data_IF_120699639585
#
_entry.id   IF_120699639585
#
_cell.length_a   1.000
_cell.length_b   1.000
_cell.length_c   1.000
_cell.angle_alpha   90.00
_cell.angle_beta   90.00
_cell.angle_gamma   90.00
#
_symmetry.space_group_name_H-M   'P 1'
#
loop_
_entity.id
_entity.type
_entity.pdbx_description
1 polymer ?
#
# COMPACT_ATOMS: atom_id res chain seq x y z
N UNK A 1 5.97 -6.69 -14.98
CA UNK A 1 5.90 -7.10 -13.92
C UNK A 1 5.41 -5.54 -13.19
N UNK A 2 4.55 -5.57 -12.09
CA UNK A 2 3.95 -4.34 -11.77
C UNK A 2 4.81 -4.12 -10.70
N UNK A 3 5.77 -3.35 -10.52
CA UNK A 3 6.47 -3.10 -9.01
C UNK A 3 6.44 -1.96 -8.27
N UNK A 4 4.60 -1.74 -8.42
CA UNK A 4 4.73 -0.03 -7.68
C UNK A 4 3.79 0.37 -6.55
N UNK A 5 3.31 -1.24 -6.48
CA UNK A 5 2.76 -1.31 -4.96
C UNK A 5 3.20 -0.85 -3.78
N UNK A 6 4.20 -0.89 -3.33
CA UNK A 6 5.25 -0.80 -2.38
C UNK A 6 5.44 0.49 -2.34
N UNK A 7 5.88 1.65 -3.33
CA UNK A 7 6.00 3.11 -3.69
C UNK A 7 4.76 3.51 -3.08
N UNK A 8 3.55 3.04 -3.89
CA UNK A 8 2.68 3.83 -3.87
C UNK A 8 2.49 3.67 -2.25
N UNK A 9 2.21 3.23 -1.62
CA UNK A 9 1.53 2.86 -0.29
C UNK A 9 2.84 3.29 0.61
N UNK A 10 4.11 3.07 0.60
CA UNK A 10 5.02 4.25 1.16
C UNK A 10 5.15 5.61 0.49
N UNK A 11 4.57 6.11 0.09
CA UNK A 11 4.23 7.34 -0.72
C UNK A 11 2.75 7.56 0.01
N UNK A 12 2.12 6.96 -0.32
CA UNK A 12 0.99 7.53 0.35
C UNK A 12 1.00 7.73 2.14
N UNK A 13 1.57 6.86 2.83
CA UNK A 13 2.45 6.86 4.55
C UNK A 13 3.12 7.81 4.38
N UNK A 14 3.68 8.57 3.81
CA UNK A 14 4.72 9.11 4.08
C UNK A 14 3.33 10.85 3.96
N UNK A 15 2.68 10.88 3.02
CA UNK A 15 2.22 12.27 3.01
C UNK A 15 0.80 11.99 3.95
N UNK A 16 0.15 10.88 4.66
CA UNK A 16 -0.68 10.77 5.92
C UNK A 16 -1.34 10.06 5.99
N UNK A 17 -1.54 8.87 5.16
CA UNK A 17 -2.61 8.10 5.07
C UNK A 17 -2.31 6.96 6.51
N UNK A 18 -3.47 6.88 7.03
CA UNK A 18 -3.38 6.58 8.94
C UNK A 18 -2.89 5.12 8.52
N UNK A 19 -3.08 4.36 7.53
CA UNK A 19 -3.16 2.63 7.26
C UNK A 19 -3.00 2.08 6.00
N UNK A 20 -2.75 0.84 5.78
CA UNK A 20 -2.84 0.52 4.07
C UNK A 20 -3.13 -1.02 4.63
N UNK A 21 -4.33 -1.34 3.75
CA UNK A 21 -4.80 -2.81 3.93
C UNK A 21 -4.59 -3.38 2.76
N UNK A 22 -3.48 -4.14 2.70
CA UNK A 22 -3.06 -4.84 1.36
C UNK A 22 -4.00 -6.32 1.00
N UNK A 23 -4.79 -6.06 -0.39
CA UNK A 23 -5.97 -6.99 -0.74
C UNK A 23 -4.93 -8.23 -1.61
N UNK A 24 -5.39 -9.98 -2.30
CA UNK A 24 -4.66 -10.33 -3.12
C UNK A 24 -5.58 -9.61 -4.45
N UNK A 25 -6.48 -9.36 -4.25
CA UNK A 25 -7.57 -9.00 -5.96
C UNK A 25 -8.37 -8.01 -5.50
N UNK A 26 -8.56 -7.52 -6.77
CA UNK A 26 -8.97 -6.08 -7.15
C UNK A 26 -10.76 -6.68 -6.15
N UNK A 27 -11.30 -7.31 -6.83
CA UNK A 27 -12.46 -8.34 -6.17
C UNK A 27 -12.49 -7.88 -4.96
N UNK A 28 -11.78 -8.59 -3.87
CA UNK A 28 -11.15 -8.35 -2.60
C UNK A 28 -11.17 -6.85 -1.88
N UNK A 29 -10.45 -6.41 -2.57
CA UNK A 29 -10.00 -4.48 -2.60
C UNK A 29 -11.40 -3.99 -2.40
N UNK A 30 -12.51 -4.60 -3.72
CA UNK A 30 -13.88 -3.70 -3.45
C UNK A 30 -14.33 -4.44 -2.44
N UNK A 31 -14.43 -5.47 -1.81
CA UNK A 31 -15.67 -6.12 -0.51
C UNK A 31 -14.84 -5.22 0.57
N UNK A 32 -13.77 -5.16 1.00
CA UNK A 32 -12.59 -4.80 1.92
C UNK A 32 -13.23 -2.91 2.15
N UNK A 33 -13.35 -2.56 0.60
CA UNK A 33 -13.56 -1.47 1.40
C UNK A 33 -15.01 -0.33 1.65
N UNK A 34 -16.16 -1.16 1.05
CA UNK A 34 -17.46 -1.25 1.88
C UNK A 34 -17.68 -1.19 3.76
N UNK A 35 -15.96 -2.17 3.68
CA UNK A 35 -16.33 -1.99 5.83
C UNK A 35 -15.85 -0.80 6.16
N UNK A 36 -15.17 0.18 5.43
CA UNK A 36 -15.08 1.73 5.57
C UNK A 36 -16.20 2.86 4.83
N UNK A 37 -16.03 3.88 6.02
CA UNK A 37 -16.88 4.83 5.49
C UNK A 37 -16.12 5.54 4.51
N UNK A 38 -16.46 5.78 3.39
CA UNK A 38 -16.25 6.00 1.89
C UNK A 38 -15.37 7.17 2.04
N UNK A 39 -15.55 8.30 2.87
CA UNK A 39 -14.63 9.62 3.49
C UNK A 39 -13.03 9.07 4.45
N UNK A 40 -13.22 8.16 4.53
CA UNK A 40 -12.09 7.15 5.46
C UNK A 40 -11.25 6.43 4.95
N UNK A 41 -11.65 6.24 3.48
CA UNK A 41 -10.66 5.29 2.74
C UNK A 41 -10.35 6.14 1.71
N UNK A 42 -9.06 5.21 0.72
CA UNK A 42 -8.70 5.40 -0.60
C UNK A 42 -9.06 4.09 -1.41
N UNK A 43 -9.58 3.40 -2.12
CA UNK A 43 -9.61 2.66 -2.94
C UNK A 43 -8.52 2.48 -4.45
N UNK A 44 -7.57 1.69 -4.09
CA UNK A 44 -6.12 1.48 -4.94
C UNK A 44 -5.59 0.36 -5.62
N UNK A 45 -5.77 0.54 -7.02
CA UNK A 45 -5.08 -1.07 -7.38
C UNK A 45 -5.40 -0.67 -8.75
N UNK A 46 -4.71 -1.49 -9.61
CA UNK A 46 -4.77 -1.77 -11.05
C UNK A 46 -5.09 -2.72 -11.93
N UNK A 47 -5.74 -3.07 -12.91
CA UNK A 47 -6.45 -4.07 -13.71
C UNK A 47 -5.51 -3.43 -15.21
N UNK A 48 -4.36 -4.74 -15.64
CA UNK A 48 -3.92 -4.88 -16.68
C UNK A 48 -2.95 -3.29 -16.75
N UNK A 49 -2.61 -2.90 -15.88
CA UNK A 49 -1.68 -1.85 -15.56
C UNK A 49 -2.46 -0.27 -15.64
N UNK A 50 -3.27 -0.29 -15.58
CA UNK A 50 -4.48 0.57 -15.07
C UNK A 50 -5.26 0.77 -14.31
N UNK A 51 -5.40 1.77 -14.15
CA UNK A 51 -6.71 1.92 -12.64
C UNK A 51 -7.70 1.09 -13.01
N UNK A 52 -7.95 0.55 -11.88
CA UNK A 52 -9.20 -0.38 -11.85
C UNK A 52 -10.30 0.64 -11.62
N UNK A 53 -11.63 0.42 -13.02
CA UNK A 53 -12.70 1.18 -12.55
C UNK A 53 -13.45 1.22 -11.43
N UNK A 54 -13.72 2.78 -11.28
CA UNK A 54 -14.32 2.66 -9.82
C UNK A 54 -13.71 2.71 -8.97
N UNK A 55 -12.41 2.84 -8.91
CA UNK A 55 -11.30 2.82 -7.75
C UNK A 55 -10.57 4.91 -7.88
N UNK A 56 -10.65 4.85 -6.59
CA UNK A 56 -10.09 6.31 -6.85
C UNK A 56 -8.54 6.39 -6.99
N UNK A 57 -7.31 5.67 -6.75
CA UNK A 57 -6.01 5.60 -7.02
C UNK A 57 -5.76 4.40 -8.14
N UNK A 58 -4.86 4.35 -9.05
CA UNK A 58 -3.75 3.72 -9.52
C UNK A 58 -2.87 3.64 -8.76
N UNK A 59 -1.94 2.56 -8.73
CA UNK A 59 -0.63 2.08 -8.24
C UNK A 59 0.19 3.31 -9.25
N UNK A 60 0.56 4.27 -9.29
CA UNK A 60 1.73 5.05 -9.88
C UNK A 60 1.74 6.35 -8.68
N UNK A 61 2.89 5.96 -8.18
CA UNK A 61 3.19 6.72 -6.46
C UNK A 61 2.96 8.24 -7.03
N UNK A 62 3.10 8.88 -7.44
CA UNK A 62 2.86 10.28 -7.88
C UNK A 62 1.50 10.86 -7.75
N UNK A 63 0.47 9.60 -8.06
CA UNK A 63 -0.83 9.52 -7.64
C UNK A 63 -1.18 10.08 -6.26
N UNK A 64 -0.49 9.55 -5.04
CA UNK A 64 -0.50 9.44 -3.63
C UNK A 64 0.09 11.28 -2.66
N UNK A 65 0.98 11.97 -3.60
CA UNK A 65 1.70 13.28 -3.24
C UNK A 65 0.18 14.26 -3.45
N UNK A 66 -0.50 13.96 -2.25
CA UNK A 66 -1.56 15.07 -2.15
C UNK A 66 -1.75 15.20 -0.90
N UNK A 67 -2.86 16.33 -0.36
CA UNK A 67 -3.37 16.31 0.75
C UNK A 67 -3.78 15.48 1.86
N UNK A 68 -3.56 14.67 2.79
CA UNK A 68 -3.93 13.48 3.16
C UNK A 68 -4.14 13.96 4.84
N UNK A 69 -4.23 14.94 5.18
CA UNK A 69 -4.70 15.99 6.53
C UNK A 69 -6.21 14.46 7.24
N UNK A 70 -7.06 14.23 6.27
CA UNK A 70 -7.88 13.53 6.63
C UNK A 70 -7.39 12.02 6.99
N UNK A 71 -6.07 11.42 6.87
CA UNK A 71 -5.62 10.15 6.85
C UNK A 71 -6.84 9.15 6.93
N UNK A 72 -7.23 8.94 5.23
CA UNK A 72 -7.37 7.59 5.12
C UNK A 72 -6.72 6.41 5.34
N UNK A 73 -7.39 5.56 5.08
CA UNK A 73 -7.36 4.21 5.12
C UNK A 73 -6.64 3.99 3.80
N UNK A 74 -6.11 3.52 2.98
CA UNK A 74 -5.61 2.83 1.48
C UNK A 74 -6.03 1.57 1.67
N UNK A 75 -6.98 1.11 0.76
CA UNK A 75 -7.68 0.21 0.88
C UNK A 75 -6.85 -0.87 -0.94
N UNK A 76 -5.51 -1.43 -0.68
CA UNK A 76 -4.66 -1.89 -1.87
C UNK A 76 -4.91 -3.23 -2.30
N UNK A 77 -4.86 -3.02 -3.73
CA UNK A 77 -4.81 -4.32 -4.43
C UNK A 77 -3.88 -4.35 -5.22
N UNK A 78 -3.08 -5.21 -5.84
CA UNK A 78 -1.75 -5.53 -6.48
C UNK A 78 -1.10 -6.92 -6.40
N UNK A 79 -0.61 -7.09 -7.32
CA UNK A 79 -0.12 -8.30 -8.56
C UNK A 79 0.84 -8.53 -7.00
N UNK A 80 1.32 -9.88 -6.79
CA UNK A 80 2.38 -10.71 -6.15
C UNK A 80 2.41 -9.99 -4.77
N UNK A 81 2.44 -9.26 -4.29
CA UNK A 81 2.48 -8.32 -3.17
C UNK A 81 2.27 -9.12 -1.65
N UNK A 82 0.78 -9.22 -1.76
CA UNK A 82 0.04 -10.61 -0.89
C UNK A 82 0.23 -11.62 -0.48
N UNK A 83 0.89 -12.16 -1.71
CA UNK A 83 1.41 -13.60 -1.51
C UNK A 83 2.78 -13.53 -0.84
N UNK A 84 4.10 -12.35 -1.27
CA UNK A 84 4.70 -12.24 -0.40
C UNK A 84 5.07 -11.77 1.03
N UNK A 85 3.90 -11.11 1.41
CA UNK A 85 3.67 -11.09 2.85
C UNK A 85 2.90 -12.31 3.38
N UNK A 86 1.74 -12.91 2.32
CA UNK A 86 1.73 -14.09 3.24
C UNK A 86 3.51 -15.38 3.52
N UNK A 87 3.78 -15.37 2.66
CA UNK A 87 5.23 -16.01 2.78
C UNK A 87 6.05 -15.45 4.57
N UNK A 88 5.80 -14.10 4.11
CA UNK A 88 7.07 -13.30 5.61
C UNK A 88 6.20 -13.31 7.01
N UNK A 89 4.93 -14.01 6.68
CA UNK A 89 3.85 -13.87 8.19
C UNK A 89 4.80 -14.41 9.19
N UNK A 90 5.45 -15.40 9.74
CA UNK A 90 6.14 -15.78 10.42
C UNK A 90 7.82 -15.20 10.92
N UNK A 91 7.80 -13.77 10.09
CA UNK A 91 8.69 -13.37 10.51
C UNK A 91 7.77 -11.92 11.96
N UNK A 92 9.15 -11.88 12.65
CA UNK A 92 8.89 -11.50 13.79
C UNK A 92 8.46 -9.36 13.39
N UNK A 93 9.06 -9.41 12.75
CA UNK A 93 8.54 -8.40 12.21
C UNK A 93 8.92 -7.95 10.75
N UNK A 94 7.95 -7.47 9.87
CA UNK A 94 7.95 -7.36 8.58
C UNK A 94 8.04 -6.17 8.04
N UNK A 95 8.64 -5.56 7.29
CA UNK A 95 8.58 -4.23 6.63
C UNK A 95 8.15 -4.11 5.46
N UNK A 96 7.27 -2.81 4.93
CA UNK A 96 7.27 -2.92 3.59
C UNK A 96 8.73 -1.62 3.08
N UNK A 97 9.17 -2.20 2.08
CA UNK A 97 10.47 -1.55 1.19
C UNK A 97 10.23 -1.32 0.07
N UNK A 98 10.94 -0.18 -0.26
CA UNK A 98 11.42 0.51 -1.80
C UNK A 98 12.85 1.28 -1.67
N UNK A 99 13.10 2.21 -2.95
CA UNK A 99 14.25 2.72 -3.13
C UNK A 99 13.58 4.40 -2.15
N UNK A 100 12.14 4.61 -2.17
CA UNK A 100 11.97 5.46 -1.81
C UNK A 100 12.00 5.83 0.14
N UNK A 101 12.22 4.73 1.06
CA UNK A 101 12.52 4.47 2.26
C UNK A 101 13.80 3.73 2.50
N UNK A 102 14.70 3.62 1.56
CA UNK A 102 16.19 2.73 1.88
C UNK A 102 16.69 2.87 3.44
N UNK A 103 16.97 4.55 2.79
CA UNK A 103 17.08 4.84 4.30
C UNK A 103 16.72 4.81 5.64
N UNK A 104 15.34 4.93 5.54
CA UNK A 104 15.00 4.35 6.92
C UNK A 104 14.62 3.13 7.43
N UNK A 105 14.72 2.18 6.70
CA UNK A 105 14.77 0.43 6.14
C UNK A 105 16.34 0.40 7.11
N UNK A 106 17.28 0.81 6.37
CA UNK A 106 18.74 0.47 6.75
C UNK A 106 18.73 0.72 8.17
N UNK A 107 18.44 2.06 9.04
CA UNK A 107 18.32 2.70 10.13
C UNK A 107 17.61 1.31 10.69
N UNK A 108 16.16 0.96 10.46
CA UNK A 108 15.69 0.32 11.43
C UNK A 108 16.20 -0.89 11.50
N UNK A 109 17.02 -1.58 10.63
CA UNK A 109 18.02 -3.02 10.32
C UNK A 109 19.07 -2.93 11.33
N UNK A 110 19.31 -1.70 11.32
CA UNK A 110 20.76 -1.62 12.17
C UNK A 110 20.79 -1.37 13.89
N UNK A 111 19.34 -1.08 14.11
CA UNK A 111 19.14 -0.87 15.36
C UNK A 111 18.33 -1.93 15.84
N UNK A 112 17.53 -2.85 15.19
CA UNK A 112 17.27 -4.22 15.22
C UNK A 112 18.69 -4.97 15.92
N UNK A 113 19.74 -4.99 15.84
CA UNK A 113 20.81 -5.24 16.14
C UNK A 113 20.46 -7.43 15.58
N UNK A 114 20.56 -7.75 14.29
CA UNK A 114 20.08 -9.04 13.57
C UNK A 114 21.56 -9.99 14.38
#
# INVERSE_FOLDING_TARGET
VAYRLSGSVITGMGEGAMAARICQTVAEARLTATTYWEESRLLCGELNSQKAEGFDLGLNPRHYVKDMSHKPTLVVSGSNVPRAIAWAQRAKILVLGSFLNLSALIELIVQQQP
#
